data_IF_799023716679
#
_entry.id   IF_799023716679
#
_cell.length_a   1.000
_cell.length_b   1.000
_cell.length_c   1.000
_cell.angle_alpha   90.00
_cell.angle_beta   90.00
_cell.angle_gamma   90.00
#
_symmetry.space_group_name_H-M   'P 1'
#
loop_
_entity.id
_entity.type
_entity.pdbx_description
1 polymer ?
#
# COMPACT_ATOMS: atom_id res chain seq x y z
N UNK A 1 65.85 -0.39 29.90
CA UNK A 1 65.17 -0.27 28.65
C UNK A 1 64.69 -0.83 28.34
N UNK A 2 63.24 -0.47 28.42
CA UNK A 2 62.25 -1.61 27.61
C UNK A 2 61.36 -0.93 26.51
N UNK A 3 61.55 -1.94 25.15
CA UNK A 3 60.42 -1.75 24.16
C UNK A 3 59.04 -1.88 24.22
N UNK A 4 58.39 -0.51 23.69
CA UNK A 4 57.52 -0.69 23.46
C UNK A 4 57.09 -0.35 22.05
N UNK A 5 56.17 -1.31 21.62
CA UNK A 5 55.66 -1.02 19.92
C UNK A 5 55.29 -0.26 19.38
N UNK A 6 55.26 0.17 18.82
CA UNK A 6 54.32 0.96 18.07
C UNK A 6 53.35 0.29 17.05
N UNK A 7 51.66 0.47 17.25
CA UNK A 7 50.37 -0.23 16.89
C UNK A 7 49.77 0.51 16.00
N UNK A 8 49.98 0.83 14.74
CA UNK A 8 48.84 1.37 14.09
C UNK A 8 47.67 0.05 13.75
N UNK A 9 47.04 0.37 14.07
CA UNK A 9 45.75 -0.30 13.36
C UNK A 9 44.94 0.27 12.25
N UNK A 10 44.94 -0.36 11.18
CA UNK A 10 44.26 0.57 10.23
C UNK A 10 43.27 -0.02 10.12
N UNK A 11 41.89 1.29 10.70
CA UNK A 11 40.71 1.10 10.21
C UNK A 11 40.04 0.73 8.65
N UNK A 12 40.13 -0.30 8.60
CA UNK A 12 39.29 -1.17 7.19
C UNK A 12 37.85 -0.90 7.59
N UNK A 13 36.85 0.42 6.34
CA UNK A 13 35.07 -0.04 6.79
C UNK A 13 34.75 -1.22 6.18
N UNK A 14 34.26 -1.60 6.56
CA UNK A 14 33.31 -2.73 6.56
C UNK A 14 32.30 -2.67 5.72
N UNK A 15 31.92 -2.22 4.47
CA UNK A 15 30.97 -2.44 3.35
C UNK A 15 29.89 -3.61 3.85
N UNK A 16 28.99 -3.56 4.54
CA UNK A 16 27.86 -5.02 4.36
C UNK A 16 27.45 -4.62 2.93
N UNK A 17 27.42 -5.41 2.47
CA UNK A 17 26.35 -5.88 0.99
C UNK A 17 25.56 -7.00 1.67
N UNK A 18 24.08 -6.53 1.76
CA UNK A 18 23.33 -7.53 2.18
C UNK A 18 23.05 -7.93 0.79
N UNK A 19 23.58 -9.53 0.81
CA UNK A 19 23.20 -10.35 -0.59
C UNK A 19 21.43 -10.66 -0.10
N UNK A 20 20.47 -10.52 -0.90
CA UNK A 20 19.36 -10.66 -1.18
C UNK A 20 19.88 -12.56 -1.43
N UNK A 21 19.58 -13.11 -0.57
CA UNK A 21 19.07 -14.85 -0.85
C UNK A 21 17.66 -15.29 -1.43
N UNK A 22 18.05 -15.33 -3.05
CA UNK A 22 16.70 -15.50 -4.20
C UNK A 22 16.32 -16.94 -3.78
N UNK A 23 15.33 -17.29 -2.99
CA UNK A 23 14.84 -18.40 -2.73
C UNK A 23 14.61 -19.23 -4.39
N UNK A 24 15.15 -20.59 -3.94
CA UNK A 24 14.89 -21.60 -4.55
C UNK A 24 13.33 -22.29 -4.98
N UNK A 25 13.31 -21.44 -6.55
CA UNK A 25 12.15 -21.97 -7.54
C UNK A 25 12.16 -23.60 -7.63
N UNK A 26 11.05 -24.00 -6.98
CA UNK A 26 10.58 -25.09 -7.84
C UNK A 26 10.52 -25.71 -8.88
N UNK A 27 11.38 -26.51 -9.60
CA UNK A 27 11.06 -26.39 -10.80
C UNK A 27 9.35 -27.84 -11.14
N UNK A 28 8.22 -26.51 -11.31
CA UNK A 28 7.26 -27.14 -11.71
C UNK A 28 7.77 -27.93 -13.09
N UNK A 29 7.49 -29.03 -13.55
CA UNK A 29 7.66 -29.89 -14.71
C UNK A 29 6.61 -29.08 -15.74
N UNK A 30 6.69 -28.12 -16.63
CA UNK A 30 5.90 -27.11 -17.03
C UNK A 30 5.57 -28.91 -18.53
N UNK A 31 4.92 -29.46 -18.44
CA UNK A 31 4.40 -30.73 -19.52
C UNK A 31 3.90 -29.44 -20.51
N UNK A 32 5.01 -29.29 -21.45
CA UNK A 32 4.90 -28.88 -22.95
C UNK A 32 3.54 -29.35 -24.07
N UNK A 33 2.50 -28.94 -23.24
CA UNK A 33 0.84 -29.39 -24.15
C UNK A 33 1.28 -27.78 -24.91
N UNK A 34 1.74 -28.12 -26.44
CA UNK A 34 1.12 -27.69 -27.88
C UNK A 34 -0.40 -27.52 -28.20
N UNK A 35 -0.82 -27.03 -26.95
CA UNK A 35 -2.05 -25.84 -27.49
C UNK A 35 -2.41 -24.96 -27.89
N UNK A 36 -3.24 -24.47 -28.95
CA UNK A 36 -3.54 -23.32 -29.40
C UNK A 36 -4.77 -22.81 -28.57
N UNK A 37 -4.59 -22.82 -27.21
CA UNK A 37 -5.59 -22.80 -26.17
C UNK A 37 -6.00 -21.63 -26.61
N UNK A 38 -7.59 -21.06 -26.73
CA UNK A 38 -7.86 -19.72 -26.34
C UNK A 38 -7.90 -19.69 -24.95
N UNK A 39 -7.27 -17.95 -24.60
CA UNK A 39 -7.44 -17.68 -23.96
C UNK A 39 -8.87 -17.93 -22.84
N UNK A 40 -9.03 -18.89 -22.06
CA UNK A 40 -10.58 -18.90 -21.26
C UNK A 40 -11.07 -17.77 -20.36
N UNK A 41 -10.69 -16.57 -20.83
CA UNK A 41 -10.45 -15.35 -19.80
C UNK A 41 -10.69 -14.54 -20.94
N UNK A 42 -11.02 -14.33 -22.39
CA UNK A 42 -10.55 -13.83 -23.66
C UNK A 42 -11.91 -12.71 -23.23
N UNK A 43 -13.00 -12.53 -22.88
CA UNK A 43 -14.27 -12.27 -23.01
C UNK A 43 -14.02 -11.07 -21.72
N UNK A 44 -12.90 -11.52 -20.83
CA UNK A 44 -13.03 -10.35 -20.03
C UNK A 44 -12.19 -8.74 -20.68
N UNK A 45 -12.31 -7.68 -19.93
CA UNK A 45 -11.73 -6.83 -20.68
C UNK A 45 -9.52 -7.00 -20.54
N UNK A 46 -9.19 -6.79 -21.45
CA UNK A 46 -7.55 -6.27 -21.63
C UNK A 46 -7.46 -5.74 -20.50
N UNK A 47 -7.53 -4.25 -19.97
CA UNK A 47 -7.14 -3.56 -19.06
C UNK A 47 -8.42 -2.56 -18.28
N UNK A 48 -8.52 -2.35 -17.24
CA UNK A 48 -9.30 -1.52 -16.22
C UNK A 48 -8.78 -0.10 -16.01
N UNK A 49 -9.08 0.78 -16.24
CA UNK A 49 -8.87 2.46 -15.90
C UNK A 49 -9.11 2.80 -14.29
N UNK A 50 -8.98 2.88 -13.48
CA UNK A 50 -9.46 3.48 -12.36
C UNK A 50 -8.98 4.69 -11.98
N UNK A 51 -9.91 5.69 -11.67
CA UNK A 51 -9.28 7.24 -11.31
C UNK A 51 -9.77 7.18 -10.01
N UNK A 52 -8.40 7.88 -9.15
CA UNK A 52 -8.17 8.66 -8.01
C UNK A 52 -8.05 10.15 -7.86
N UNK A 53 -7.70 10.27 -6.46
CA UNK A 53 -7.16 11.62 -6.30
C UNK A 53 -6.01 11.86 -5.29
N UNK A 54 -4.53 12.15 -6.13
CA UNK A 54 -3.47 12.07 -5.38
C UNK A 54 -3.48 13.52 -5.00
N UNK A 55 -3.15 13.60 -3.46
CA UNK A 55 -2.98 14.76 -2.47
C UNK A 55 -1.32 14.83 -2.20
N UNK A 56 -1.07 15.94 -2.12
CA UNK A 56 0.58 16.82 -2.12
C UNK A 56 0.95 17.62 -0.79
N UNK A 57 1.86 17.35 -0.28
CA UNK A 57 2.31 17.39 1.30
C UNK A 57 3.38 18.36 1.60
N UNK A 58 3.64 19.39 1.70
CA UNK A 58 4.82 19.29 2.65
C UNK A 58 5.15 18.87 3.81
N UNK A 59 6.75 18.49 3.78
CA UNK A 59 7.42 17.40 4.68
C UNK A 59 7.37 18.31 6.20
N UNK A 60 7.54 17.82 7.24
CA UNK A 60 6.93 18.72 8.59
C UNK A 60 7.59 19.50 8.96
N UNK A 61 9.16 19.77 8.36
CA UNK A 61 10.21 20.81 8.77
C UNK A 61 10.41 21.78 8.14
N UNK A 62 9.13 21.79 7.27
CA UNK A 62 9.24 23.62 6.21
C UNK A 62 8.32 24.05 6.43
N UNK A 63 8.43 25.45 5.98
CA UNK A 63 7.17 26.08 6.32
C UNK A 63 5.82 25.91 5.74
N UNK A 64 4.69 25.66 6.41
CA UNK A 64 3.55 24.89 5.82
C UNK A 64 3.19 23.08 6.03
N UNK A 65 4.77 22.81 6.43
CA UNK A 65 4.71 21.23 6.82
C UNK A 65 3.46 20.75 7.64
N UNK A 66 3.24 19.17 6.88
CA UNK A 66 1.97 18.16 7.92
C UNK A 66 3.26 17.18 8.55
N UNK A 67 2.87 17.69 9.60
CA UNK A 67 3.36 16.72 10.77
C UNK A 67 3.80 15.49 10.87
N UNK A 68 3.08 14.52 10.00
CA UNK A 68 3.29 13.40 9.67
C UNK A 68 4.28 12.81 9.09
N UNK A 69 4.76 13.81 7.88
CA UNK A 69 5.48 13.46 6.71
C UNK A 69 6.63 13.78 7.26
N UNK A 70 7.40 12.76 6.88
CA UNK A 70 8.79 12.36 7.70
C UNK A 70 9.18 12.28 9.25
N UNK A 71 7.73 12.21 9.70
CA UNK A 71 7.57 11.96 11.33
C UNK A 71 8.49 10.80 11.76
N UNK A 72 9.24 10.62 12.62
CA UNK A 72 10.07 9.41 12.95
C UNK A 72 9.07 9.01 14.08
N UNK A 73 8.25 7.48 14.38
CA UNK A 73 7.35 6.84 15.50
C UNK A 73 8.58 7.05 16.41
N UNK A 74 7.92 7.03 17.65
CA UNK A 74 9.05 6.62 19.05
C UNK A 74 9.11 5.49 19.09
N UNK A 75 8.17 4.34 18.84
CA UNK A 75 8.35 2.96 18.10
C UNK A 75 9.98 2.66 17.53
N UNK A 76 10.02 3.69 16.50
CA UNK A 76 10.74 3.41 15.44
C UNK A 76 9.96 3.07 14.05
N UNK A 77 10.58 3.05 13.14
CA UNK A 77 9.69 2.74 11.50
C UNK A 77 9.46 1.40 11.81
N UNK A 78 8.51 0.90 11.07
CA UNK A 78 8.08 -0.51 11.14
C UNK A 78 6.48 -0.34 10.55
N UNK A 79 5.85 -1.42 10.32
CA UNK A 79 4.70 -1.64 10.26
C UNK A 79 3.87 -1.43 11.29
N UNK A 80 2.89 -1.02 11.39
CA UNK A 80 1.96 -0.16 12.55
C UNK A 80 0.38 -0.58 12.21
N UNK A 81 -0.37 -1.03 12.83
CA UNK A 81 -1.76 -1.57 12.59
C UNK A 81 -3.08 -0.13 13.27
N UNK A 82 -3.89 -0.15 13.33
CA UNK A 82 -4.85 0.29 14.28
C UNK A 82 -4.86 1.60 14.05
N UNK A 83 -3.75 2.51 13.07
CA UNK A 83 -4.23 4.08 13.21
C UNK A 83 -5.33 4.16 12.48
N UNK A 84 -6.19 3.40 11.90
CA UNK A 84 -7.21 3.84 11.25
C UNK A 84 -8.33 2.71 12.15
N UNK A 85 -10.13 3.38 12.49
CA UNK A 85 -10.97 2.95 12.67
C UNK A 85 -11.54 1.94 11.76
N UNK A 86 -12.22 0.57 12.04
CA UNK A 86 -12.40 -0.53 11.44
C UNK A 86 -13.60 0.07 10.29
N UNK A 87 -14.32 1.13 10.65
CA UNK A 87 -15.16 1.81 9.49
C UNK A 87 -14.86 2.96 9.03
N UNK A 88 -15.21 3.49 7.84
CA UNK A 88 -15.09 5.02 7.89
C UNK A 88 -16.18 5.91 7.90
N UNK A 89 -15.81 7.19 7.83
CA UNK A 89 -16.17 8.31 8.66
C UNK A 89 -17.62 8.67 7.52
N UNK A 90 -18.36 9.47 7.84
CA UNK A 90 -19.58 9.76 7.33
C UNK A 90 -19.62 10.31 6.19
N UNK A 91 -18.02 11.05 5.92
CA UNK A 91 -17.46 11.57 4.55
C UNK A 91 -16.73 10.20 3.72
N UNK A 92 -17.24 9.16 3.97
CA UNK A 92 -16.17 7.96 3.62
C UNK A 92 -15.05 7.83 3.50
N UNK A 93 -14.29 8.61 4.38
CA UNK A 93 -12.67 8.47 4.72
C UNK A 93 -11.72 7.95 5.78
N UNK A 94 -10.97 7.45 6.23
CA UNK A 94 -10.75 6.75 6.76
C UNK A 94 -10.29 7.72 8.03
N UNK A 95 -11.02 6.83 9.63
CA UNK A 95 -11.09 7.93 10.82
C UNK A 95 -9.98 7.22 11.87
N UNK A 96 -9.09 8.58 12.31
CA UNK A 96 -8.72 7.90 13.54
C UNK A 96 -8.65 6.77 14.32
N UNK A 97 -8.20 6.26 14.52
CA UNK A 97 -8.01 5.58 16.06
C UNK A 97 -7.34 5.12 17.19
N UNK A 98 -5.78 5.24 16.72
CA UNK A 98 -4.53 5.45 17.81
C UNK A 98 -3.79 5.82 16.94
N UNK A 99 -2.72 6.16 17.71
CA UNK A 99 -1.02 6.11 16.72
C UNK A 99 -0.48 4.96 16.70
N UNK A 100 -1.24 4.18 16.58
CA UNK A 100 -0.49 2.67 15.73
C UNK A 100 0.70 1.77 16.94
N UNK A 101 0.30 0.70 16.63
CA UNK A 101 0.44 -0.24 17.71
C UNK A 101 1.71 -1.20 16.66
N UNK A 102 2.91 -1.23 16.93
CA UNK A 102 4.08 -1.61 15.85
C UNK A 102 3.86 -3.35 15.87
N UNK A 103 4.03 -3.88 14.65
CA UNK A 103 3.57 -5.17 14.10
C UNK A 103 5.20 -5.97 14.46
N UNK A 104 5.33 -7.09 15.32
CA UNK A 104 6.42 -7.58 15.58
C UNK A 104 6.48 -9.13 14.65
N UNK A 105 5.39 -9.79 14.38
CA UNK A 105 5.37 -11.07 13.56
C UNK A 105 3.72 -10.36 12.66
N UNK A 106 3.68 -10.56 11.46
CA UNK A 106 3.06 -10.48 10.45
C UNK A 106 1.60 -11.88 10.97
N UNK A 107 0.28 -11.31 10.48
CA UNK A 107 -0.77 -12.50 11.14
C UNK A 107 -0.35 -12.69 9.35
N UNK A 108 -0.78 -14.67 9.25
CA UNK A 108 -1.11 -15.24 8.03
C UNK A 108 -2.02 -15.61 7.84
N UNK A 109 -2.99 -16.44 6.38
CA UNK A 109 -3.46 -17.24 6.18
C UNK A 109 -3.07 -18.78 5.86
N UNK A 110 -3.52 -19.63 5.86
CA UNK A 110 -3.46 -20.54 5.69
C UNK A 110 -2.42 -21.42 4.35
N UNK A 111 -2.41 -19.77 3.19
CA UNK A 111 -1.37 -20.03 2.12
C UNK A 111 -0.32 -19.71 2.53
N UNK A 112 0.34 -18.81 3.49
CA UNK A 112 0.97 -18.37 4.15
C UNK A 112 0.97 -16.91 3.82
N UNK A 113 -0.19 -16.26 3.32
CA UNK A 113 -0.07 -14.85 2.73
C UNK A 113 -0.55 -14.03 3.82
N UNK A 114 0.06 -12.76 3.96
CA UNK A 114 -0.12 -12.01 5.15
C UNK A 114 -1.75 -11.17 5.12
N UNK A 115 -1.99 -11.55 6.22
CA UNK A 115 -3.52 -10.72 6.12
C UNK A 115 -3.76 -10.17 7.48
N UNK A 116 -4.57 -8.87 6.92
CA UNK A 116 -4.87 -8.20 8.85
C UNK A 116 -5.38 -8.82 9.77
N UNK A 117 -5.43 -8.15 11.29
CA UNK A 117 -5.42 -9.02 12.28
C UNK A 117 -7.16 -9.51 12.08
N UNK A 118 -6.95 -10.07 13.31
CA UNK A 118 -8.11 -10.75 13.89
C UNK A 118 -9.24 -9.82 14.13
N UNK A 119 -10.41 -9.48 13.02
CA UNK A 119 -11.56 -8.94 12.80
C UNK A 119 -12.83 -9.89 13.19
N UNK A 120 -13.42 -8.58 14.06
CA UNK A 120 -15.15 -9.97 14.12
C UNK A 120 -15.87 -10.41 12.65
N UNK A 121 -15.76 -9.43 11.90
CA UNK A 121 -16.89 -9.45 11.11
C UNK A 121 -15.57 -10.12 9.11
N UNK A 122 -14.42 -10.80 10.18
CA UNK A 122 -13.28 -11.33 8.73
C UNK A 122 -13.57 -12.85 9.30
N UNK A 123 -13.82 -14.12 8.41
CA UNK A 123 -13.83 -14.89 9.28
C UNK A 123 -12.42 -15.57 8.79
N UNK A 124 -12.57 -16.12 10.40
CA UNK A 124 -10.97 -17.06 10.67
C UNK A 124 -11.37 -18.08 9.61
N UNK A 125 -9.99 -18.59 9.30
CA UNK A 125 -9.84 -20.08 8.98
C UNK A 125 -8.86 -20.83 9.45
N UNK A 126 -8.87 -22.39 9.19
CA UNK A 126 -8.21 -23.30 9.64
C UNK A 126 -7.31 -23.56 8.69
N UNK A 127 -5.84 -23.27 9.84
CA UNK A 127 -4.81 -23.14 9.46
C UNK A 127 -4.17 -21.64 9.32
N UNK A 128 -4.98 -20.82 9.65
CA UNK A 128 -4.99 -19.27 10.26
C UNK A 128 -3.20 -19.27 10.91
N UNK A 129 -2.46 -18.51 10.72
CA UNK A 129 -1.07 -18.04 12.15
C UNK A 129 -1.33 -16.75 12.25
N UNK A 130 -1.52 -16.62 13.94
CA UNK A 130 -1.47 -15.33 14.56
C UNK A 130 -0.29 -14.90 14.47
N UNK A 131 -0.26 -13.59 14.29
CA UNK A 131 0.50 -12.32 14.33
C UNK A 131 0.77 -12.12 16.18
N UNK A 132 1.40 -10.82 16.01
CA UNK A 132 1.91 -10.23 17.04
C UNK A 132 2.06 -9.10 17.04
N UNK A 133 1.86 -7.52 17.75
CA UNK A 133 2.12 -6.39 17.93
C UNK A 133 1.89 -5.82 19.40
N UNK A 134 2.84 -4.42 19.38
CA UNK A 134 3.14 -3.78 20.98
C UNK A 134 1.64 -3.77 21.47
N UNK A 135 1.60 -3.70 22.99
CA UNK A 135 1.33 -3.32 24.44
C UNK A 135 0.83 -2.05 24.19
N UNK A 136 1.66 -1.09 23.64
CA UNK A 136 1.11 0.35 23.41
C UNK A 136 1.44 0.88 22.19
N UNK A 137 0.82 2.07 22.24
CA UNK A 137 1.37 2.61 21.10
C UNK A 137 2.61 3.47 20.36
N UNK A 138 3.28 3.07 19.22
CA UNK A 138 4.33 3.81 18.72
C UNK A 138 4.92 5.09 18.18
N UNK A 139 3.05 5.65 18.31
CA UNK A 139 3.37 7.16 17.59
C UNK A 139 3.68 7.01 16.00
N UNK A 140 2.99 6.13 15.47
CA UNK A 140 3.15 6.33 13.89
C UNK A 140 2.33 7.15 13.34
N UNK A 141 1.87 7.95 14.18
CA UNK A 141 0.58 9.23 12.88
C UNK A 141 0.31 10.23 14.79
N UNK A 142 0.34 11.66 14.64
CA UNK A 142 0.48 12.90 15.56
C UNK A 142 -0.72 12.62 16.65
N UNK A 143 -1.97 12.40 15.71
CA UNK A 143 -3.41 12.16 15.94
C UNK A 143 -4.55 12.68 15.16
N UNK A 144 -5.96 12.64 15.90
CA UNK A 144 -7.01 12.53 14.80
C UNK A 144 -6.78 13.53 13.95
N UNK A 145 -6.43 14.88 14.24
CA UNK A 145 -6.69 16.18 13.48
C UNK A 145 -5.69 16.13 11.88
N UNK A 146 -4.26 15.74 12.35
CA UNK A 146 -3.25 15.49 11.48
C UNK A 146 -3.82 14.07 10.29
N UNK A 147 -4.21 13.34 11.08
CA UNK A 147 -4.65 11.70 10.08
C UNK A 147 -5.90 12.79 9.11
N UNK A 148 -6.81 13.36 9.75
CA UNK A 148 -7.82 13.54 8.80
C UNK A 148 -7.45 14.50 7.64
N UNK A 149 -6.57 15.22 8.00
CA UNK A 149 -6.52 16.23 6.89
C UNK A 149 -5.55 15.32 5.64
N UNK A 150 -4.76 13.70 5.57
CA UNK A 150 -4.68 12.65 4.56
C UNK A 150 -5.39 13.18 3.44
N UNK A 151 -6.86 12.61 3.98
CA UNK A 151 -7.63 12.34 3.10
C UNK A 151 -8.64 13.47 2.33
N UNK A 152 -8.53 14.91 2.93
CA UNK A 152 -9.34 15.87 2.25
C UNK A 152 -8.68 16.59 2.09
N UNK A 153 -9.27 17.85 0.87
CA UNK A 153 -8.19 18.77 0.16
C UNK A 153 -8.23 19.85 1.82
N UNK A 154 -7.04 20.22 2.18
CA UNK A 154 -7.46 21.33 2.92
C UNK A 154 -6.84 22.57 2.61
N UNK A 155 -7.46 24.01 2.63
CA UNK A 155 -6.43 25.03 2.25
C UNK A 155 -5.53 25.19 3.33
N UNK A 156 -3.90 25.69 2.49
CA UNK A 156 -2.46 25.41 2.97
C UNK A 156 -2.18 24.63 3.52
N UNK A 157 -2.43 23.17 3.15
CA UNK A 157 -2.29 22.16 3.76
C UNK A 157 -1.46 21.63 2.96
N UNK A 158 -2.39 21.42 1.84
CA UNK A 158 -2.64 20.51 0.61
C UNK A 158 -3.10 20.93 -0.65
N UNK A 159 -2.33 20.06 -1.87
CA UNK A 159 -3.00 20.49 -3.12
C UNK A 159 -3.29 18.94 -3.87
N UNK A 160 -4.23 19.04 -4.86
CA UNK A 160 -4.94 17.65 -5.04
C UNK A 160 -4.93 17.38 -6.91
N UNK A 161 -4.77 16.69 -7.32
CA UNK A 161 -5.15 15.94 -8.64
C UNK A 161 -5.20 14.89 -9.38
N UNK A 162 -5.84 14.98 -9.97
CA UNK A 162 -6.84 13.43 -10.63
C UNK A 162 -5.77 12.67 -11.17
N UNK A 163 -5.75 11.23 -10.56
CA UNK A 163 -4.64 10.28 -11.16
C UNK A 163 -5.17 8.79 -11.42
N UNK A 164 -4.79 8.62 -12.79
CA UNK A 164 -5.67 7.53 -12.94
C UNK A 164 -4.26 6.34 -13.51
N UNK A 165 -5.16 5.07 -13.06
CA UNK A 165 -3.94 3.95 -13.00
C UNK A 165 -4.85 2.79 -14.13
N UNK A 166 -3.98 2.41 -14.70
CA UNK A 166 -3.85 1.01 -15.68
C UNK A 166 -3.96 -0.57 -15.09
N UNK A 167 -4.73 -1.26 -15.17
CA UNK A 167 -4.41 -2.44 -14.25
C UNK A 167 -4.85 -3.25 -15.27
N UNK A 168 -3.37 -4.14 -15.88
CA UNK A 168 -3.65 -5.00 -17.26
C UNK A 168 -4.24 -6.53 -17.10
N UNK A 169 -4.98 -6.85 -17.29
CA UNK A 169 -4.68 -8.40 -17.35
C UNK A 169 -3.42 -9.28 -17.47
N UNK A 170 -3.52 -10.23 -16.55
CA UNK A 170 -2.25 -11.13 -17.38
C UNK A 170 -2.71 -11.89 -17.79
N UNK A 171 -1.78 -12.35 -19.19
CA UNK A 171 -2.36 -13.85 -20.23
C UNK A 171 -2.64 -14.69 -19.69
N UNK A 172 -4.04 -15.72 -19.75
CA UNK A 172 -4.31 -16.87 -19.38
C UNK A 172 -4.85 -16.62 -18.50
N UNK A 173 -5.00 -15.51 -17.65
CA UNK A 173 -6.24 -15.59 -16.47
C UNK A 173 -7.15 -14.40 -16.02
N UNK A 174 -7.47 -14.34 -15.32
CA UNK A 174 -8.71 -13.59 -14.62
C UNK A 174 -7.78 -12.46 -13.72
N UNK A 175 -6.53 -12.73 -13.46
CA UNK A 175 -6.06 -11.26 -12.97
C UNK A 175 -5.72 -10.27 -13.54
N UNK A 176 -5.95 -8.63 -12.58
CA UNK A 176 -5.75 -7.81 -13.16
C UNK A 176 -4.12 -7.15 -11.94
N UNK A 177 -3.43 -6.73 -13.14
CA UNK A 177 -2.37 -6.16 -12.24
C UNK A 177 -2.16 -4.88 -12.42
N UNK A 178 -2.02 -4.05 -11.46
CA UNK A 178 -1.09 -2.80 -11.78
C UNK A 178 0.23 -2.68 -10.74
N UNK A 179 1.52 -2.50 -11.32
CA UNK A 179 2.97 -3.03 -11.19
C UNK A 179 3.60 -1.74 -11.47
N UNK A 180 4.01 -0.77 -10.47
CA UNK A 180 5.27 0.63 -10.79
C UNK A 180 6.71 0.12 -10.84
N UNK A 181 6.97 -1.02 -10.90
CA UNK A 181 8.08 -1.79 -11.39
C UNK A 181 7.84 -2.25 -12.56
N UNK A 182 6.60 -2.62 -13.38
CA UNK A 182 6.99 -3.25 -14.41
C UNK A 182 5.89 -2.01 -15.14
N UNK A 183 5.33 -1.19 -15.00
CA UNK A 183 4.57 0.00 -15.67
C UNK A 183 5.80 1.31 -16.56
N UNK A 184 4.73 1.19 -17.27
CA UNK A 184 5.76 1.76 -18.50
C UNK A 184 6.05 3.11 -18.10
N UNK A 185 5.28 3.93 -16.95
CA UNK A 185 5.45 5.18 -17.03
C UNK A 185 6.27 5.14 -15.73
N UNK A 186 6.01 4.39 -14.43
CA UNK A 186 6.28 4.22 -13.11
C UNK A 186 7.93 3.68 -12.82
N UNK A 187 8.29 2.68 -13.97
CA UNK A 187 9.43 1.75 -14.08
C UNK A 187 10.48 3.27 -14.70
N UNK A 188 10.70 4.20 -15.22
CA UNK A 188 11.00 5.04 -15.61
C UNK A 188 11.82 6.04 -14.27
N UNK A 189 10.53 6.20 -13.41
CA UNK A 189 10.30 7.08 -12.14
C UNK A 189 11.16 6.02 -11.03
N UNK A 190 11.54 4.62 -11.48
CA UNK A 190 12.18 4.26 -9.96
C UNK A 190 11.11 3.46 -9.07
N UNK A 191 10.00 3.96 -9.29
CA UNK A 191 9.08 3.77 -8.28
C UNK A 191 7.67 4.33 -8.13
N UNK A 192 6.46 4.24 -7.70
CA UNK A 192 5.55 4.71 -7.54
C UNK A 192 5.48 6.60 -7.21
N UNK A 193 5.73 7.19 -8.31
CA UNK A 193 5.77 8.62 -8.26
C UNK A 193 5.11 9.35 -9.10
N UNK A 194 3.74 9.53 -8.94
CA UNK A 194 2.76 9.81 -9.81
C UNK A 194 2.66 11.41 -10.11
N UNK A 195 3.59 12.54 -8.75
CA UNK A 195 3.39 13.53 -9.30
C UNK A 195 4.81 14.33 -8.72
N UNK A 196 5.94 13.90 -9.34
CA UNK A 196 7.25 14.18 -10.14
C UNK A 196 7.12 15.53 -10.74
N UNK A 197 7.90 16.38 -10.53
CA UNK A 197 7.64 17.69 -10.71
C UNK A 197 6.85 18.59 -11.15
N UNK A 198 5.82 18.40 -10.20
CA UNK A 198 4.05 18.67 -10.13
C UNK A 198 3.50 19.64 -8.81
N UNK A 199 2.68 19.98 -9.01
CA UNK A 199 2.18 20.53 -6.92
C UNK A 199 2.88 21.06 -5.87
N UNK A 200 3.46 20.67 -5.37
CA UNK A 200 4.57 21.49 -4.66
C UNK A 200 6.10 21.27 -5.06
N UNK A 201 6.10 20.19 -5.88
CA UNK A 201 7.55 19.94 -6.46
C UNK A 201 7.90 18.32 -5.40
N UNK A 202 9.11 17.89 -6.22
CA UNK A 202 9.98 16.99 -5.56
C UNK A 202 9.94 17.93 -3.96
N UNK A 203 9.79 16.34 -3.24
CA UNK A 203 10.66 16.09 -2.11
C UNK A 203 12.06 16.58 -1.87
N UNK A 204 13.18 17.68 -1.64
CA UNK A 204 14.64 17.26 -1.40
C UNK A 204 14.75 16.73 -0.43
N UNK A 205 15.82 15.98 -0.97
CA UNK A 205 16.64 14.69 -0.13
C UNK A 205 16.00 13.23 -0.44
N UNK A 206 16.17 12.26 -0.44
CA UNK A 206 15.72 10.76 -0.32
C UNK A 206 17.07 9.82 -1.12
N UNK A 207 16.29 8.38 -1.19
CA UNK A 207 16.48 7.40 -2.15
C UNK A 207 16.80 7.82 -3.58
N UNK A 208 15.60 8.16 -4.08
CA UNK A 208 15.80 8.50 -5.81
C UNK A 208 15.68 10.03 -5.86
N UNK A 209 16.59 10.50 -6.51
CA UNK A 209 16.64 12.02 -6.71
C UNK A 209 15.87 12.73 -7.23
N UNK A 210 15.26 13.68 -7.32
CA UNK A 210 14.24 14.63 -7.76
C UNK A 210 12.81 13.70 -7.81
N UNK A 211 12.40 13.58 -6.91
CA UNK A 211 11.29 12.55 -6.50
C UNK A 211 10.48 13.13 -5.64
N UNK A 212 8.99 13.26 -5.72
CA UNK A 212 7.87 13.68 -4.90
C UNK A 212 7.85 12.49 -3.88
N UNK A 213 7.79 13.05 -2.31
CA UNK A 213 7.72 11.40 -1.50
C UNK A 213 6.15 11.89 -0.90
N UNK A 214 5.63 13.35 -0.47
CA UNK A 214 5.43 13.48 0.38
C UNK A 214 3.34 13.74 0.07
N UNK A 215 2.72 12.68 -0.58
CA UNK A 215 1.71 12.65 -0.75
C UNK A 215 0.36 11.17 -0.59
N UNK A 216 -0.69 11.20 -0.76
CA UNK A 216 -1.47 10.43 -0.67
C UNK A 216 -2.42 10.19 -1.50
N UNK A 217 -2.90 8.68 -1.96
CA UNK A 217 -3.91 8.67 -3.25
C UNK A 217 -5.03 8.04 -2.35
N UNK A 218 -5.57 8.37 -3.04
CA UNK A 218 -7.51 7.73 -2.81
C UNK A 218 -8.20 7.46 -3.71
N UNK A 219 -8.81 6.42 -4.04
CA UNK A 219 -9.69 5.44 -4.66
C UNK A 219 -10.78 5.02 -4.36
N UNK A 220 -11.67 5.19 -5.34
CA UNK A 220 -13.07 4.05 -5.44
C UNK A 220 -13.69 3.49 -6.26
N UNK A 221 -14.07 2.28 -6.13
CA UNK A 221 -14.47 1.66 -6.96
C UNK A 221 -15.65 0.53 -6.89
N UNK A 222 -16.02 -0.07 -7.72
CA UNK A 222 -17.67 -1.08 -7.05
C UNK A 222 -16.48 -2.81 -7.89
N UNK A 223 -17.50 -3.52 -7.40
CA UNK A 223 -16.91 -4.98 -8.06
C UNK A 223 -18.44 -5.68 -7.63
N UNK A 224 -18.68 -6.82 -8.28
CA UNK A 224 -19.23 -7.51 -7.99
C UNK A 224 -18.99 -9.02 -6.96
N UNK A 225 -19.25 -9.18 -6.12
CA UNK A 225 -19.28 -10.47 -5.44
C UNK A 225 -19.49 -11.70 -6.02
N UNK A 226 -19.05 -12.63 -6.01
CA UNK A 226 -19.50 -14.17 -6.66
C UNK A 226 -19.05 -15.44 -5.56
N UNK A 227 -19.49 -16.07 -4.55
CA UNK A 227 -19.41 -16.71 -3.26
C UNK A 227 -19.18 -17.81 -4.30
N UNK A 228 -17.47 -17.98 -3.66
CA UNK A 228 -16.69 -19.19 -3.60
C UNK A 228 -16.10 -19.53 -5.27
N UNK A 229 -16.10 -18.48 -5.34
CA UNK A 229 -15.11 -18.07 -6.34
C UNK A 229 -13.61 -17.80 -6.52
N UNK A 230 -13.42 -17.85 -4.89
CA UNK A 230 -12.08 -17.37 -4.89
C UNK A 230 -11.62 -16.30 -4.81
N UNK A 231 -12.33 -15.09 -5.01
CA UNK A 231 -12.82 -13.88 -5.05
C UNK A 231 -10.77 -13.00 -4.53
N UNK A 232 -10.21 -12.26 -4.67
CA UNK A 232 -8.76 -11.91 -3.79
C UNK A 232 -8.56 -10.45 -4.49
N UNK A 233 -8.33 -9.96 -3.30
CA UNK A 233 -7.24 -8.80 -3.49
C UNK A 233 -6.46 -8.77 -2.91
N UNK A 234 -5.14 -8.10 -3.45
CA UNK A 234 -3.58 -8.12 -2.70
C UNK A 234 -3.42 -6.76 -3.04
N UNK A 235 -2.53 -6.39 -2.19
CA UNK A 235 -1.78 -5.30 -1.97
C UNK A 235 -0.66 -5.01 -1.53
N UNK A 236 0.53 -4.88 -2.37
CA UNK A 236 1.68 -4.89 -1.87
C UNK A 236 2.62 -3.39 -1.79
N UNK A 237 3.15 -2.88 -1.16
CA UNK A 237 4.19 -1.22 -1.12
C UNK A 237 4.55 -1.00 -0.19
N UNK A 238 4.41 0.40 0.15
CA UNK A 238 4.95 0.92 1.40
C UNK A 238 4.74 2.66 1.06
N UNK A 239 4.37 3.47 1.88
CA UNK A 239 4.67 3.08 3.60
C UNK A 239 3.08 2.91 4.22
N UNK A 240 1.88 3.45 3.73
CA UNK A 240 0.87 3.15 4.72
C UNK A 240 -0.41 2.93 3.52
N UNK A 241 -0.96 1.88 3.57
CA UNK A 241 -2.29 1.56 3.02
C UNK A 241 -3.51 0.88 3.64
N UNK A 242 -4.83 1.63 3.29
CA UNK A 242 -5.76 1.00 4.31
C UNK A 242 -6.33 0.69 2.75
N UNK A 243 -7.67 -0.61 3.10
CA UNK A 243 -8.09 -1.35 1.87
C UNK A 243 -9.98 -1.35 2.89
N UNK A 244 -10.92 -0.90 2.15
CA UNK A 244 -12.07 -0.83 2.92
C UNK A 244 -12.84 -1.46 1.65
N UNK A 245 -13.65 -2.39 2.45
CA UNK A 245 -14.94 -3.25 1.12
C UNK A 245 -16.43 -2.89 2.25
N UNK A 246 -17.42 -2.49 1.55
CA UNK A 246 -18.82 -2.15 2.23
C UNK A 246 -18.45 -1.04 3.96
N UNK A 247 -17.56 -0.20 3.25
CA UNK A 247 -17.38 0.55 4.83
C UNK A 247 -16.06 -0.25 5.72
N UNK A 248 -15.91 -1.63 5.68
CA UNK A 248 -15.50 -2.72 6.39
C UNK A 248 -13.87 -2.35 6.40
N UNK A 249 -13.29 -2.17 7.25
CA UNK A 249 -11.36 -2.10 7.09
C UNK A 249 -10.96 -3.71 6.66
N UNK A 250 -10.84 -4.04 5.36
CA UNK A 250 -10.07 -5.48 5.22
C UNK A 250 -8.13 -5.45 5.16
N UNK A 251 -7.90 -4.59 4.80
CA UNK A 251 -6.57 -4.40 4.58
C UNK A 251 -6.09 -3.39 5.53
N UNK A 252 -5.28 -3.16 6.09
CA UNK A 252 -3.79 -2.45 7.12
C UNK A 252 -2.60 -2.82 7.38
N UNK A 253 -1.90 -2.20 6.44
CA UNK A 253 -0.52 -1.81 6.38
C UNK A 253 -0.02 -0.61 6.49
N UNK A 254 -0.49 -0.12 7.80
CA UNK A 254 -0.10 1.33 8.22
C UNK A 254 1.11 1.58 8.87
N UNK A 255 1.84 2.64 9.16
CA UNK A 255 3.17 2.98 9.32
C UNK A 255 4.56 2.86 8.17
N UNK A 256 5.20 3.47 8.15
CA UNK A 256 6.56 3.63 7.78
C UNK A 256 7.61 2.34 7.60
N UNK A 257 7.45 1.45 6.76
CA UNK A 257 8.60 0.36 6.72
C UNK A 257 8.52 -0.10 4.82
N UNK A 258 9.61 -0.69 4.69
CA UNK A 258 9.53 -1.04 3.16
C UNK A 258 8.54 -2.24 2.54
N UNK A 259 8.55 -2.36 1.32
CA UNK A 259 6.92 -3.06 0.90
C UNK A 259 6.72 -4.28 1.61
N UNK A 260 5.12 -4.41 1.93
CA UNK A 260 4.82 -5.44 2.31
C UNK A 260 3.53 -5.73 1.72
N UNK A 261 3.47 -7.26 1.67
CA UNK A 261 2.39 -8.07 1.05
C UNK A 261 1.18 -8.21 1.87
N UNK A 262 -0.42 -7.63 1.77
CA UNK A 262 -1.34 -8.50 2.61
C UNK A 262 -2.65 -8.72 0.77
N UNK A 263 -2.90 -9.29 1.69
CA UNK A 263 -4.46 -10.11 0.68
C UNK A 263 -5.30 -10.36 1.72
N UNK A 264 -6.96 -10.18 0.41
CA UNK A 264 -8.38 -10.78 1.21
C UNK A 264 -8.92 -11.00 0.53
N UNK A 265 -8.81 -12.96 0.67
CA UNK A 265 -9.91 -13.30 0.15
C UNK A 265 -11.76 -13.25 0.12
N UNK A 266 -12.19 -12.55 -0.36
CA UNK A 266 -13.55 -12.45 -0.28
C UNK A 266 -14.28 -13.62 0.67
N UNK A 267 -14.37 -14.93 0.27
CA UNK A 267 -15.29 -15.28 1.12
C UNK A 267 -14.54 -15.55 2.48
N UNK A 268 -14.18 -15.02 3.00
CA UNK A 268 -14.29 -14.56 4.18
C UNK A 268 -14.77 -13.53 4.89
N UNK A 269 -15.28 -12.94 3.69
CA UNK A 269 -16.60 -11.59 4.47
C UNK A 269 -17.96 -12.09 4.07
N UNK A 270 -18.27 -12.49 5.57
CA UNK A 270 -19.90 -13.37 5.45
C UNK A 270 -20.69 -12.78 5.55
N UNK A 271 -20.99 -11.25 5.40
CA UNK A 271 -21.24 -10.31 5.26
C UNK A 271 -22.10 -9.90 3.77
N UNK A 272 -20.79 -10.23 2.96
CA UNK A 272 -21.01 -10.61 1.12
C UNK A 272 -22.12 -11.16 1.02
N UNK A 273 -23.00 -10.46 -0.33
CA UNK A 273 -23.97 -11.59 -0.73
C UNK A 273 -23.71 -11.84 -2.09
N UNK A 274 -24.19 -13.11 -2.57
CA UNK A 274 -24.09 -13.58 -4.25
C UNK A 274 -24.48 -12.72 -4.62
N UNK A 275 -23.54 -12.52 -5.89
CA UNK A 275 -24.22 -11.50 -7.16
C UNK A 275 -24.64 -10.11 -6.68
N UNK A 276 -24.36 -9.68 -5.51
CA UNK A 276 -24.78 -7.96 -5.13
C UNK A 276 -23.00 -7.55 -5.23
N UNK A 277 -23.27 -5.94 -5.69
CA UNK A 277 -22.21 -5.14 -5.64
C UNK A 277 -21.45 -4.15 -4.63
N UNK A 278 -20.56 -4.20 -4.22
CA UNK A 278 -20.37 -3.61 -3.23
C UNK A 278 -18.86 -2.23 -3.70
N UNK A 279 -18.82 -1.33 -3.06
CA UNK A 279 -17.52 -0.64 -3.10
C UNK A 279 -16.62 -0.89 -2.46
N UNK A 280 -15.72 -0.97 -2.91
CA UNK A 280 -13.68 -0.74 -2.24
C UNK A 280 -13.07 0.25 -2.56
N UNK A 281 -12.91 0.90 -1.36
CA UNK A 281 -11.93 2.28 -1.23
C UNK A 281 -10.96 2.14 -0.69
N UNK A 282 -9.47 2.35 -1.46
CA UNK A 282 -8.35 1.97 -1.12
C UNK A 282 -7.85 3.52 -0.96
N UNK A 283 -7.08 3.51 0.25
CA UNK A 283 -6.56 4.69 0.36
C UNK A 283 -4.52 4.43 0.81
N UNK A 284 -3.90 5.18 -0.01
CA UNK A 284 -2.23 5.03 0.18
C UNK A 284 -1.33 6.60 0.68
N UNK A 285 -0.57 6.51 1.57
CA UNK A 285 -0.28 7.60 1.77
C UNK A 285 1.91 6.82 1.89
N UNK A 286 2.85 7.69 0.96
CA UNK A 286 3.96 8.03 0.94
C UNK A 286 4.00 9.10 2.05
N UNK A 287 4.95 8.67 2.72
CA UNK A 287 5.52 9.93 3.89
C UNK A 287 6.87 9.77 4.19
N UNK A 288 7.46 8.71 3.56
CA UNK A 288 9.11 8.71 4.30
C UNK A 288 10.36 8.69 2.46
N UNK A 289 11.18 9.39 2.48
CA UNK A 289 11.91 9.64 1.24
C UNK A 289 12.47 8.18 0.87
N UNK A 290 12.42 7.42 1.14
CA UNK A 290 12.93 5.88 0.97
C UNK A 290 12.19 4.66 -0.22
N UNK A 291 12.23 5.05 -1.27
CA UNK A 291 11.60 4.42 -2.03
C UNK A 291 9.73 4.63 -2.41
N UNK A 292 9.19 4.21 -2.85
CA UNK A 292 7.97 4.15 -2.62
C UNK A 292 7.21 2.92 -4.04
N UNK A 293 6.06 1.73 -3.41
CA UNK A 293 6.24 0.77 -3.86
C UNK A 293 4.53 0.55 -4.12
N UNK A 294 4.01 0.22 -4.88
CA UNK A 294 2.44 0.27 -5.92
C UNK A 294 2.47 -0.44 -6.28
N UNK A 295 1.92 -1.71 -5.99
CA UNK A 295 1.58 -3.29 -6.90
C UNK A 295 -0.07 -3.66 -6.41
N UNK A 296 -1.26 -3.81 -7.17
CA UNK A 296 -2.41 -4.21 -6.92
C UNK A 296 -2.51 -5.52 -7.87
N UNK A 297 -2.60 -6.32 -7.12
CA UNK A 297 -3.48 -7.97 -8.21
C UNK A 297 -4.71 -8.10 -7.23
N UNK A 298 -5.65 -8.41 -8.10
CA UNK A 298 -7.06 -8.91 -8.29
C UNK A 298 -7.43 -9.49 -9.56
N UNK A 299 -8.44 -10.22 -8.79
CA UNK A 299 -9.29 -11.20 -9.54
C UNK A 299 -10.49 -10.44 -9.55
N UNK A 300 -10.90 -9.03 -8.97
CA UNK A 300 -12.11 -8.71 -8.91
C UNK A 300 -12.39 -7.83 -10.02
N UNK A 301 -13.54 -7.88 -10.97
CA UNK A 301 -13.94 -7.19 -11.95
C UNK A 301 -14.18 -5.71 -11.26
N UNK A 302 -13.40 -4.77 -11.14
CA UNK A 302 -13.71 -3.66 -10.46
C UNK A 302 -14.04 -2.50 -11.75
N UNK A 303 -14.84 -1.48 -11.47
CA UNK A 303 -15.64 -0.61 -12.25
C UNK A 303 -15.30 0.56 -11.83
N UNK A 304 -15.36 2.01 -12.50
CA UNK A 304 -15.20 3.08 -12.00
C UNK A 304 -16.44 3.70 -11.21
N UNK A 305 -16.89 4.06 -10.38
CA UNK A 305 -17.45 5.05 -9.94
C UNK A 305 -17.57 6.38 -10.61
N UNK A 306 -17.87 7.51 -10.34
CA UNK A 306 -18.45 8.80 -10.37
C UNK A 306 -17.21 9.66 -9.54
N UNK A 307 -16.10 10.27 -10.32
CA UNK A 307 -15.08 10.56 -9.43
C UNK A 307 -15.54 11.58 -8.62
N UNK A 308 -14.96 12.05 -7.12
CA UNK A 308 -15.28 12.82 -6.29
C UNK A 308 -14.76 14.43 -7.19
N UNK A 309 -15.76 15.75 -7.10
CA UNK A 309 -14.77 16.77 -7.55
C UNK A 309 -13.64 17.09 -7.05
N UNK A 310 -12.49 17.82 -7.85
CA UNK A 310 -11.36 18.17 -7.34
C UNK A 310 -11.36 19.82 -7.19
N UNK A 311 -10.32 20.10 -6.20
CA UNK A 311 -10.17 21.50 -6.16
C UNK A 311 -8.97 22.16 -6.84
N UNK A 312 -9.24 22.81 -8.15
CA UNK A 312 -8.14 23.30 -8.70
C UNK A 312 -7.61 24.91 -8.15
N UNK A 313 -7.07 25.22 -7.19
CA UNK A 313 -6.96 26.46 -7.07
C UNK A 313 -5.21 26.87 -7.45
N UNK A 314 -5.52 27.28 -8.74
CA UNK A 314 -4.09 27.72 -9.46
C UNK A 314 -4.55 29.43 -9.19
N UNK A 315 -4.39 29.98 -8.38
CA UNK A 315 -3.45 31.26 -8.19
C UNK A 315 -2.42 31.81 -8.52
#
# INVERSE_FOLDING_TARGET
MRMVSVNRLGMRVGGSALLMLAGLAVPAHAQSAGGTGEDPYASLPSSIQLTGIVRDFKERSVSGGHTDFERQPAGGFGHYLRTAQDQLDAEGKPAFRTAGYKVSTQWRDSAGRNRIEPKSYIAAQSGDVNGAMASSTGGAVVGADSFRQWWRDVAGVNVSRQLTLTLNRQPGTNTYTFNDRTDPVFSTKQGFFPINNELFGNSGGGGVANTNYHFTFELETSFVFQRGTGQIFTFTGDDDVLVFIDNKLVIDLGGVHGAISQSINLDRLAWLQDGQSYPLKFFFAERHRTQSNFRIDTTLRLRNVDPPATTALFD
#
